data_IF_227792664909
#
_entry.id   IF_227792664909
#
_cell.length_a   1.000
_cell.length_b   1.000
_cell.length_c   1.000
_cell.angle_alpha   90.00
_cell.angle_beta   90.00
_cell.angle_gamma   90.00
#
_symmetry.space_group_name_H-M   'P 1'
#
loop_
_entity.id
_entity.type
_entity.pdbx_description
1 polymer ?
#
# COMPACT_ATOMS: atom_id res chain seq x y z
N UNK A 1 -14.99 20.40 21.21
CA UNK A 1 -14.77 20.34 19.91
C UNK A 1 -15.02 18.79 19.39
N UNK A 2 -15.62 18.71 18.54
CA UNK A 2 -15.84 16.71 18.36
C UNK A 2 -14.78 17.37 16.88
N UNK A 3 -13.07 16.91 17.30
CA UNK A 3 -12.42 16.48 16.44
C UNK A 3 -12.60 15.53 15.68
N UNK A 4 -12.97 15.73 14.12
CA UNK A 4 -12.88 14.37 12.71
C UNK A 4 -11.88 14.35 12.20
N UNK A 5 -11.34 13.18 12.34
CA UNK A 5 -10.04 12.86 11.16
C UNK A 5 -10.04 13.42 10.05
N UNK A 6 -9.65 14.11 9.31
CA UNK A 6 -9.58 14.65 7.61
C UNK A 6 -9.30 12.85 7.31
N UNK A 7 -10.38 12.74 6.30
CA UNK A 7 -9.86 11.55 5.52
C UNK A 7 -9.06 11.51 4.96
N UNK A 8 -7.86 10.50 4.87
CA UNK A 8 -6.88 10.40 3.93
C UNK A 8 -7.97 9.63 2.93
N UNK A 9 -7.40 10.51 1.75
CA UNK A 9 -7.55 9.36 -0.12
C UNK A 9 -6.56 9.40 0.02
N UNK A 10 -6.54 8.08 -0.47
CA UNK A 10 -5.25 7.62 -1.32
C UNK A 10 -6.11 6.68 -2.73
N UNK A 11 -5.28 7.25 -3.45
CA UNK A 11 -5.53 6.19 -4.90
C UNK A 11 -5.36 5.21 -5.15
N UNK A 12 -6.23 4.52 -5.19
CA UNK A 12 -5.96 2.31 -5.47
C UNK A 12 -5.43 2.74 -6.54
N UNK A 13 -4.62 1.53 -6.67
CA UNK A 13 -4.16 1.14 -8.06
C UNK A 13 -3.88 -0.22 -8.04
N UNK A 14 -4.13 -1.04 -9.45
CA UNK A 14 -3.62 -2.35 -9.11
C UNK A 14 -2.77 -2.55 -8.81
N UNK A 15 -1.82 -3.60 -7.94
CA UNK A 15 -0.98 -4.03 -7.90
C UNK A 15 -0.85 -5.42 -8.26
N UNK A 16 0.20 -6.13 -9.17
CA UNK A 16 0.88 -6.83 -9.51
C UNK A 16 1.63 -7.91 -9.19
N UNK A 17 2.52 -7.03 -8.28
CA UNK A 17 3.42 -7.74 -7.59
C UNK A 17 4.96 -8.45 -8.59
N UNK A 18 4.28 -8.03 -9.61
CA UNK A 18 5.44 -9.19 -10.57
C UNK A 18 6.14 -7.85 -12.11
N UNK A 19 6.26 -8.83 -12.92
CA UNK A 19 6.90 -7.99 -14.13
C UNK A 19 5.97 -7.63 -14.96
N UNK A 20 4.57 -8.02 -14.68
CA UNK A 20 3.43 -7.00 -15.30
C UNK A 20 2.89 -5.35 -14.56
N UNK A 21 3.77 -5.43 -13.76
CA UNK A 21 3.35 -4.18 -13.42
C UNK A 21 3.59 -3.02 -14.21
N UNK A 22 2.90 -2.24 -14.68
CA UNK A 22 3.08 -1.43 -15.41
C UNK A 22 3.06 0.26 -14.83
N UNK A 23 2.40 0.20 -13.72
CA UNK A 23 2.07 1.68 -13.18
C UNK A 23 2.63 1.46 -11.99
N UNK A 24 3.49 2.43 -11.34
CA UNK A 24 3.59 2.70 -9.82
C UNK A 24 3.77 4.33 -9.34
N UNK A 25 2.52 4.18 -8.91
CA UNK A 25 2.16 5.88 -8.23
C UNK A 25 3.39 6.40 -8.10
N UNK A 26 3.55 7.86 -7.98
CA UNK A 26 4.40 8.48 -6.85
C UNK A 26 4.34 8.43 -5.65
N UNK A 27 3.01 8.35 -5.25
CA UNK A 27 2.72 8.44 -3.96
C UNK A 27 2.94 6.80 -2.75
N UNK A 28 3.40 6.25 -4.15
CA UNK A 28 3.66 4.50 -3.74
C UNK A 28 5.23 3.95 -3.79
N UNK A 29 5.68 4.94 -4.49
CA UNK A 29 7.23 4.98 -4.31
C UNK A 29 7.89 5.53 -3.05
N UNK A 30 7.28 7.03 -2.82
CA UNK A 30 7.63 7.81 -1.56
C UNK A 30 7.17 6.93 -0.38
N UNK A 31 6.01 6.66 -0.24
CA UNK A 31 5.60 5.45 0.65
C UNK A 31 6.27 4.67 1.35
N UNK A 32 6.91 3.52 0.27
CA UNK A 32 7.88 2.97 0.89
C UNK A 32 9.23 3.33 1.11
N UNK A 33 9.92 4.24 0.26
CA UNK A 33 10.94 5.69 1.43
C UNK A 33 10.66 5.58 2.30
N UNK A 34 9.54 6.00 2.67
CA UNK A 34 9.02 6.34 3.93
C UNK A 34 8.91 5.45 4.93
N UNK A 35 8.88 4.42 4.37
CA UNK A 35 8.56 2.86 5.65
C UNK A 35 6.84 2.73 6.10
N UNK A 36 6.34 3.84 5.44
CA UNK A 36 4.66 3.12 4.78
C UNK A 36 4.19 1.83 4.26
N UNK A 37 4.96 1.28 3.73
CA UNK A 37 4.37 0.03 2.59
C UNK A 37 5.62 -0.62 2.64
N UNK A 38 4.67 -1.63 2.87
CA UNK A 38 6.08 -3.30 3.33
C UNK A 38 5.82 -4.05 1.78
N UNK A 39 6.38 -4.77 1.21
CA UNK A 39 6.37 -5.97 0.62
C UNK A 39 6.77 -7.00 1.14
N UNK A 40 5.59 -8.26 1.98
CA UNK A 40 6.38 -9.23 2.51
C UNK A 40 5.41 -10.37 1.79
N UNK A 41 6.48 -11.27 2.26
CA UNK A 41 5.58 -12.95 1.74
C UNK A 41 5.07 -13.39 2.67
N UNK A 42 3.81 -14.19 2.17
CA UNK A 42 3.39 -15.54 3.04
C UNK A 42 3.95 -16.11 3.06
N UNK A 43 3.68 -17.56 4.03
CA UNK A 43 4.01 -18.82 4.20
C UNK A 43 4.47 -19.56 3.11
N UNK A 44 3.97 -19.57 1.90
CA UNK A 44 4.04 -20.17 0.45
C UNK A 44 4.75 -19.15 -0.16
N UNK A 45 5.64 -17.81 -0.07
CA UNK A 45 6.37 -17.31 -0.82
C UNK A 45 5.43 -16.51 -1.54
N UNK A 46 4.85 -16.35 -1.60
CA UNK A 46 3.69 -14.99 -2.21
C UNK A 46 4.17 -13.49 -1.80
N UNK A 47 4.38 -13.19 -2.49
CA UNK A 47 4.05 -11.52 -2.02
C UNK A 47 2.77 -11.13 -1.59
N UNK A 48 2.82 -10.07 -0.88
CA UNK A 48 1.96 -9.26 -1.05
C UNK A 48 1.65 -7.74 -0.18
N UNK A 49 1.67 -6.34 -0.49
CA UNK A 49 1.89 -5.32 -0.34
C UNK A 49 0.92 -5.23 0.76
N UNK A 50 1.82 -4.42 1.99
CA UNK A 50 1.23 -3.94 3.15
C UNK A 50 1.23 -2.15 3.43
N UNK A 51 0.37 -1.66 3.53
CA UNK A 51 -0.29 -0.06 3.30
C UNK A 51 -0.73 -0.04 4.89
N UNK A 52 0.36 0.80 5.53
CA UNK A 52 -0.20 1.27 7.20
C UNK A 52 -0.84 2.45 6.90
N UNK A 53 -2.07 3.22 6.54
CA UNK A 53 -2.38 3.88 6.63
C UNK A 53 -3.41 4.71 8.04
N UNK A 54 -3.65 5.72 8.10
CA UNK A 54 -4.24 6.01 9.71
C UNK A 54 -5.81 5.05 9.84
N UNK A 55 -6.23 4.47 9.08
CA UNK A 55 -7.22 3.90 9.51
C UNK A 55 -7.32 2.61 9.55
N UNK A 56 -5.90 2.11 9.10
CA UNK A 56 -5.53 0.58 9.46
C UNK A 56 -4.25 0.00 8.37
N UNK A 57 -4.33 -1.13 8.30
CA UNK A 57 -3.57 -1.85 7.51
C UNK A 57 -4.55 -2.52 6.03
N UNK A 58 -4.09 -1.95 5.00
CA UNK A 58 -4.42 -2.09 3.91
C UNK A 58 -3.60 -3.05 3.15
N UNK A 59 -4.46 -4.18 2.64
CA UNK A 59 -3.41 -5.40 2.10
C UNK A 59 -3.94 -5.43 0.17
N UNK A 60 -2.86 -5.54 -0.39
CA UNK A 60 -2.85 -5.93 -1.82
C UNK A 60 -2.46 -7.53 -1.95
N UNK A 61 -2.54 -8.06 -2.57
CA UNK A 61 -2.38 -9.38 -3.34
C UNK A 61 -2.57 -9.41 -5.15
N UNK A 62 -1.35 -10.17 -5.48
CA UNK A 62 -1.20 -10.02 -7.30
C UNK A 62 -2.36 -10.89 -7.61
#
# INVERSE_FOLDING_TARGET
>A
MKYRKKPVVIEAFRWTGGVDQTEDPEWIVEAIKDGRVAIISDSYNTPYMVIQTLEGRHIAQP
#
